data_IF_400351592369
#
_entry.id   IF_400351592369
#
_cell.length_a   1.000
_cell.length_b   1.000
_cell.length_c   1.000
_cell.angle_alpha   90.00
_cell.angle_beta   90.00
_cell.angle_gamma   90.00
#
_symmetry.space_group_name_H-M   'P 1'
#
loop_
_entity.id
_entity.type
_entity.pdbx_description
1 polymer ?
2 non-polymer ?
3 water ?
#
# COMPACT_ATOMS: atom_id res chain seq x y z
N UNK A 1 -15.65 17.74 -4.52
CA UNK A 1 -14.76 18.86 -4.91
C UNK A 1 -14.43 19.74 -3.70
N UNK A 2 -13.14 19.81 -3.42
CA UNK A 2 -12.54 20.34 -2.21
C UNK A 2 -11.88 21.64 -2.59
N UNK A 3 -11.64 22.61 -1.68
CA UNK A 3 -11.13 23.90 -2.11
C UNK A 3 -9.64 23.87 -2.42
N UNK A 4 -8.89 22.99 -1.75
CA UNK A 4 -7.48 22.93 -2.06
C UNK A 4 -6.95 21.59 -1.57
N UNK A 5 -5.77 21.31 -2.08
CA UNK A 5 -5.20 19.98 -1.91
C UNK A 5 -4.86 19.70 -0.47
N UNK A 6 -4.62 20.75 0.33
CA UNK A 6 -4.30 20.55 1.74
C UNK A 6 -5.56 20.33 2.58
N UNK A 7 -6.73 20.38 1.94
CA UNK A 7 -7.98 20.35 2.71
C UNK A 7 -9.00 19.49 1.97
N UNK A 8 -8.61 18.27 1.55
CA UNK A 8 -9.54 17.45 0.83
C UNK A 8 -10.29 16.51 1.78
N UNK A 9 -11.41 15.93 1.27
CA UNK A 9 -12.24 15.08 2.14
C UNK A 9 -12.57 13.82 1.36
N UNK A 10 -11.98 12.64 1.67
CA UNK A 10 -11.03 12.45 2.78
C UNK A 10 -9.67 13.07 2.47
N UNK A 11 -8.82 13.17 3.50
CA UNK A 11 -7.54 13.83 3.42
C UNK A 11 -6.70 13.12 2.37
N UNK A 12 -5.94 13.92 1.64
CA UNK A 12 -4.91 13.42 0.76
C UNK A 12 -3.56 13.60 1.46
N UNK A 13 -2.77 12.53 1.44
CA UNK A 13 -1.46 12.57 2.09
C UNK A 13 -0.47 11.87 1.19
N UNK A 14 0.74 12.46 1.15
CA UNK A 14 1.83 11.76 0.49
C UNK A 14 2.54 10.89 1.55
N UNK A 15 2.79 9.63 1.22
CA UNK A 15 3.54 8.79 2.12
C UNK A 15 5.01 9.13 1.97
N UNK A 16 5.71 9.34 3.12
CA UNK A 16 7.16 9.44 3.25
C UNK A 16 7.80 8.56 2.17
N UNK A 17 8.64 9.14 1.30
CA UNK A 17 9.28 8.45 0.17
C UNK A 17 10.18 7.30 0.60
N UNK A 18 10.43 7.19 1.90
CA UNK A 18 11.04 5.95 2.36
C UNK A 18 10.16 4.72 2.13
N UNK A 19 8.86 4.89 1.92
CA UNK A 19 8.01 3.77 1.57
C UNK A 19 7.36 4.09 0.22
N UNK A 20 7.55 3.23 -0.80
CA UNK A 20 6.96 3.48 -2.12
C UNK A 20 6.42 2.16 -2.66
N UNK A 21 5.60 2.23 -3.72
CA UNK A 21 5.08 1.03 -4.32
C UNK A 21 6.00 0.61 -5.48
N UNK A 22 6.44 -0.67 -5.44
CA UNK A 22 7.25 -1.21 -6.52
C UNK A 22 6.36 -2.02 -7.46
N UNK A 23 6.46 -1.73 -8.76
CA UNK A 23 5.68 -2.49 -9.72
C UNK A 23 6.63 -3.18 -10.72
N UNK A 24 6.51 -4.49 -10.91
CA UNK A 24 7.29 -5.16 -11.97
C UNK A 24 6.58 -4.95 -13.30
N UNK A 25 7.29 -4.41 -14.29
CA UNK A 25 6.67 -3.93 -15.52
C UNK A 25 7.74 -3.74 -16.60
N UNK A 39 11.31 -3.45 -12.44
CA UNK A 39 10.52 -2.92 -11.32
C UNK A 39 10.66 -1.40 -11.23
N UNK A 40 9.53 -0.67 -11.23
CA UNK A 40 9.58 0.77 -11.06
C UNK A 40 8.94 1.11 -9.72
N UNK A 41 9.39 2.21 -9.12
CA UNK A 41 9.00 2.61 -7.79
C UNK A 41 8.18 3.91 -7.90
N UNK A 42 6.99 3.91 -7.27
CA UNK A 42 6.09 5.04 -7.36
C UNK A 42 5.89 5.59 -5.96
N UNK A 43 5.92 6.93 -5.77
CA UNK A 43 5.33 7.53 -4.56
C UNK A 43 3.87 7.13 -4.42
N UNK A 44 3.46 6.97 -3.16
CA UNK A 44 2.09 6.67 -2.77
C UNK A 44 1.43 7.91 -2.24
N UNK A 45 0.31 8.22 -2.85
CA UNK A 45 -0.66 9.14 -2.31
C UNK A 45 -1.82 8.34 -1.76
N UNK A 46 -2.15 8.64 -0.52
CA UNK A 46 -3.32 8.07 0.16
C UNK A 46 -4.48 9.03 0.12
N UNK A 47 -5.68 8.46 -0.09
CA UNK A 47 -6.92 9.13 0.25
C UNK A 47 -7.49 8.41 1.46
N UNK A 48 -7.45 9.06 2.63
CA UNK A 48 -7.59 8.35 3.90
C UNK A 48 -9.03 8.27 4.34
N UNK A 49 -9.82 7.43 3.66
CA UNK A 49 -11.20 7.17 4.06
C UNK A 49 -11.25 6.44 5.41
N UNK A 50 -10.11 5.87 5.80
CA UNK A 50 -9.92 5.21 7.07
C UNK A 50 -8.43 5.07 7.38
N UNK A 51 -8.01 4.86 8.65
CA UNK A 51 -6.59 4.63 8.95
C UNK A 51 -6.12 3.27 8.42
N UNK A 52 -4.81 3.16 8.22
CA UNK A 52 -4.25 1.85 7.95
C UNK A 52 -2.99 1.69 8.77
N UNK A 53 -2.50 0.46 8.90
CA UNK A 53 -1.25 0.28 9.63
C UNK A 53 -0.33 -0.62 8.83
N UNK A 54 0.96 -0.53 9.14
CA UNK A 54 1.97 -1.32 8.45
C UNK A 54 2.76 -2.10 9.49
N UNK A 55 2.97 -3.40 9.25
CA UNK A 55 3.86 -4.23 10.04
C UNK A 55 4.88 -4.84 9.10
N UNK A 56 6.14 -4.78 9.49
CA UNK A 56 7.12 -5.63 8.84
C UNK A 56 7.07 -7.01 9.49
N UNK A 57 7.16 -8.09 8.69
CA UNK A 57 7.13 -9.46 9.19
C UNK A 57 8.29 -10.28 8.62
N UNK A 58 8.74 -11.28 9.38
CA UNK A 58 9.77 -12.17 8.86
C UNK A 58 9.54 -13.54 9.52
N UNK A 59 9.62 -14.60 8.68
CA UNK A 59 9.72 -15.97 9.13
C UNK A 59 11.13 -16.15 9.73
N UNK A 60 11.19 -16.39 11.03
CA UNK A 60 12.46 -16.49 11.74
C UNK A 60 12.97 -17.93 11.84
N UNK A 61 12.06 -18.90 11.75
CA UNK A 61 12.44 -20.31 11.74
C UNK A 61 11.73 -20.95 10.54
N UNK A 62 12.55 -21.58 9.69
CA UNK A 62 12.11 -22.28 8.49
C UNK A 62 12.14 -23.76 8.84
N UNK A 63 10.95 -24.24 9.22
CA UNK A 63 10.75 -25.42 10.02
C UNK A 63 9.28 -25.75 9.92
N UNK A 64 8.98 -26.92 9.35
CA UNK A 64 7.59 -27.30 9.15
C UNK A 64 6.93 -27.48 10.51
N UNK A 65 7.66 -27.99 11.51
CA UNK A 65 7.02 -28.42 12.73
C UNK A 65 7.02 -27.31 13.78
N UNK A 66 7.84 -26.27 13.62
CA UNK A 66 7.94 -25.23 14.63
C UNK A 66 8.22 -23.90 13.91
N UNK A 67 7.19 -23.36 13.27
CA UNK A 67 7.32 -22.19 12.41
C UNK A 67 7.05 -20.95 13.24
N UNK A 68 7.90 -19.92 13.06
CA UNK A 68 7.78 -18.73 13.88
C UNK A 68 7.95 -17.49 13.02
N UNK A 69 7.13 -16.47 13.33
CA UNK A 69 7.16 -15.21 12.61
C UNK A 69 7.34 -14.09 13.64
N UNK A 70 8.10 -13.06 13.28
CA UNK A 70 8.11 -11.88 14.13
C UNK A 70 7.65 -10.68 13.32
N UNK A 71 6.91 -9.78 13.98
CA UNK A 71 6.32 -8.61 13.37
C UNK A 71 6.76 -7.36 14.15
N UNK A 72 7.01 -6.27 13.42
CA UNK A 72 7.24 -4.96 14.01
C UNK A 72 6.38 -3.90 13.30
N UNK A 73 5.49 -3.18 14.03
CA UNK A 73 4.72 -2.07 13.46
C UNK A 73 5.73 -1.04 12.95
N UNK A 74 5.40 -0.41 11.82
CA UNK A 74 6.21 0.67 11.28
C UNK A 74 5.34 1.92 11.22
N UNK A 75 5.82 3.00 11.86
CA UNK A 75 5.18 4.30 11.81
C UNK A 75 5.47 4.92 10.46
N UNK A 76 4.39 5.22 9.71
CA UNK A 76 4.41 5.71 8.35
C UNK A 76 4.27 7.25 8.40
N UNK A 77 5.34 7.99 8.11
CA UNK A 77 5.21 9.44 8.13
C UNK A 77 4.51 9.86 6.83
N UNK A 78 3.68 10.87 6.93
CA UNK A 78 2.86 11.28 5.82
C UNK A 78 3.02 12.77 5.70
N UNK A 79 2.81 13.33 4.51
CA UNK A 79 2.95 14.77 4.35
C UNK A 79 1.65 15.32 3.78
N UNK A 80 1.15 16.45 4.31
CA UNK A 80 0.07 17.20 3.67
C UNK A 80 0.69 18.08 2.59
N UNK A 81 0.07 18.13 1.41
CA UNK A 81 0.56 18.90 0.28
C UNK A 81 -0.11 20.27 0.31
N UNK A 82 0.66 21.28 -0.08
CA UNK A 82 0.15 22.66 -0.06
C UNK A 82 -0.48 22.99 -1.41
N UNK A 83 0.11 22.50 -2.51
CA UNK A 83 -0.42 22.80 -3.84
C UNK A 83 -0.23 21.55 -4.72
N UNK A 84 -0.91 21.51 -5.86
CA UNK A 84 -0.72 20.43 -6.82
C UNK A 84 0.66 20.43 -7.46
N UNK A 85 1.46 21.48 -7.27
CA UNK A 85 2.84 21.37 -7.74
C UNK A 85 3.59 20.23 -7.01
N UNK A 86 3.07 19.78 -5.86
CA UNK A 86 3.81 18.77 -5.09
C UNK A 86 3.41 17.37 -5.53
N UNK A 87 2.45 17.28 -6.44
CA UNK A 87 2.11 15.94 -6.93
C UNK A 87 3.13 15.58 -7.97
N UNK A 88 3.77 14.38 -7.87
CA UNK A 88 4.76 14.00 -8.88
C UNK A 88 4.11 13.80 -10.24
N UNK A 89 4.93 13.47 -11.26
CA UNK A 89 4.45 13.24 -12.61
C UNK A 89 3.77 11.89 -12.72
N UNK A 90 4.27 10.91 -11.98
CA UNK A 90 3.66 9.58 -11.90
C UNK A 90 3.67 9.16 -10.43
N UNK A 91 2.56 8.54 -10.03
CA UNK A 91 2.45 8.08 -8.64
C UNK A 91 1.27 7.10 -8.62
N UNK A 92 1.07 6.43 -7.49
CA UNK A 92 -0.12 5.64 -7.33
C UNK A 92 -0.99 6.32 -6.28
N UNK A 93 -2.28 6.02 -6.38
CA UNK A 93 -3.17 6.51 -5.37
C UNK A 93 -3.85 5.30 -4.76
N UNK A 94 -3.72 5.21 -3.45
CA UNK A 94 -4.40 4.18 -2.69
C UNK A 94 -5.51 4.90 -1.95
N UNK A 95 -6.73 4.47 -2.27
CA UNK A 95 -7.94 5.05 -1.69
C UNK A 95 -8.45 4.03 -0.69
N UNK A 96 -8.47 4.46 0.57
CA UNK A 96 -8.95 3.65 1.65
C UNK A 96 -10.40 4.03 1.90
N UNK A 97 -11.23 2.99 2.06
CA UNK A 97 -12.63 3.09 2.43
C UNK A 97 -13.28 4.15 1.54
N UNK B 2 -6.02 -19.61 19.12
CA UNK B 2 -6.28 -18.65 18.01
C UNK B 2 -6.55 -19.41 16.71
N UNK B 3 -7.41 -18.89 15.79
CA UNK B 3 -7.76 -19.62 14.57
C UNK B 3 -6.57 -19.82 13.61
N UNK B 4 -6.70 -20.80 12.70
CA UNK B 4 -5.76 -21.02 11.60
C UNK B 4 -5.87 -19.86 10.59
N UNK B 5 -4.82 -19.67 9.77
CA UNK B 5 -4.74 -18.63 8.76
C UNK B 5 -6.12 -18.52 8.12
N UNK B 6 -6.64 -19.69 7.72
CA UNK B 6 -8.00 -19.89 7.26
C UNK B 6 -8.94 -19.96 8.46
N UNK B 7 -9.30 -18.79 9.01
CA UNK B 7 -10.34 -18.64 10.01
C UNK B 7 -10.35 -17.19 10.48
N UNK B 8 -9.25 -16.47 10.19
CA UNK B 8 -9.10 -15.09 10.60
C UNK B 8 -9.90 -14.18 9.66
N UNK B 9 -10.62 -13.23 10.27
CA UNK B 9 -11.19 -12.09 9.58
C UNK B 9 -10.53 -10.83 10.14
N UNK B 10 -10.22 -9.83 9.28
CA UNK B 10 -10.15 -10.04 7.83
C UNK B 10 -9.22 -11.21 7.49
N UNK B 11 -9.50 -11.86 6.36
CA UNK B 11 -8.60 -12.84 5.77
C UNK B 11 -7.27 -12.16 5.41
N UNK B 12 -6.20 -12.95 5.49
CA UNK B 12 -4.91 -12.55 4.96
C UNK B 12 -4.92 -12.72 3.44
N UNK B 13 -4.75 -11.60 2.71
CA UNK B 13 -4.62 -11.73 1.27
C UNK B 13 -3.18 -11.42 0.82
N UNK B 14 -2.55 -12.38 0.14
CA UNK B 14 -1.32 -12.08 -0.55
C UNK B 14 -1.65 -11.32 -1.84
N UNK B 15 -1.01 -10.15 -2.02
CA UNK B 15 -1.10 -9.36 -3.22
C UNK B 15 -0.15 -9.94 -4.26
N UNK B 16 -0.64 -10.03 -5.51
CA UNK B 16 0.22 -10.27 -6.65
C UNK B 16 1.64 -9.74 -6.41
N UNK B 17 2.67 -10.61 -6.34
CA UNK B 17 4.04 -10.15 -6.10
C UNK B 17 4.64 -9.32 -7.23
N UNK B 18 3.87 -9.04 -8.30
CA UNK B 18 4.23 -7.99 -9.22
C UNK B 18 4.08 -6.60 -8.59
N UNK B 19 3.36 -6.51 -7.47
CA UNK B 19 3.25 -5.28 -6.70
C UNK B 19 3.77 -5.56 -5.29
N UNK B 20 4.84 -4.86 -4.91
CA UNK B 20 5.46 -5.04 -3.61
C UNK B 20 5.72 -3.66 -3.02
N UNK B 21 6.02 -3.64 -1.74
CA UNK B 21 6.31 -2.39 -1.05
C UNK B 21 7.83 -2.18 -0.98
N UNK B 22 8.30 -1.04 -1.53
CA UNK B 22 9.71 -0.66 -1.44
C UNK B 22 9.95 0.13 -0.15
N UNK B 23 10.92 -0.34 0.65
CA UNK B 23 11.18 0.31 1.93
C UNK B 23 12.67 0.67 2.06
N UNK B 24 12.93 1.97 2.32
CA UNK B 24 14.22 2.51 2.75
C UNK B 24 14.00 3.37 4.01
N UNK B 39 16.67 0.04 -0.82
CA UNK B 39 15.57 -0.43 -1.69
C UNK B 39 15.33 -1.93 -1.43
N UNK B 40 14.89 -2.25 -0.21
CA UNK B 40 14.36 -3.56 0.04
C UNK B 40 12.89 -3.56 -0.42
N UNK B 41 12.51 -4.58 -1.15
CA UNK B 41 11.18 -4.76 -1.68
C UNK B 41 10.54 -5.95 -0.99
N UNK B 42 9.26 -5.81 -0.62
CA UNK B 42 8.58 -6.77 0.23
C UNK B 42 7.23 -7.13 -0.36
N UNK B 43 6.93 -8.45 -0.45
CA UNK B 43 5.58 -8.90 -0.78
C UNK B 43 4.60 -8.31 0.22
N UNK B 44 3.38 -8.02 -0.23
CA UNK B 44 2.38 -7.39 0.61
C UNK B 44 1.30 -8.42 0.96
N UNK B 45 0.96 -8.49 2.25
CA UNK B 45 -0.23 -9.14 2.76
C UNK B 45 -1.17 -8.03 3.21
N UNK B 46 -2.39 -8.06 2.68
CA UNK B 46 -3.47 -7.16 3.02
C UNK B 46 -4.45 -7.86 3.96
N UNK B 47 -4.91 -7.12 4.99
CA UNK B 47 -6.05 -7.45 5.82
C UNK B 47 -7.04 -6.28 5.78
N UNK B 48 -8.16 -6.47 5.06
CA UNK B 48 -9.04 -5.38 4.66
C UNK B 48 -10.29 -5.38 5.54
N UNK B 49 -10.29 -4.48 6.53
CA UNK B 49 -11.50 -4.16 7.26
C UNK B 49 -12.44 -3.33 6.40
N UNK B 50 -11.86 -2.57 5.47
CA UNK B 50 -12.62 -1.77 4.52
C UNK B 50 -11.95 -1.88 3.16
N UNK B 51 -12.68 -1.62 2.05
CA UNK B 51 -12.13 -1.78 0.71
C UNK B 51 -11.02 -0.75 0.46
N UNK B 52 -10.09 -1.18 -0.36
CA UNK B 52 -8.96 -0.37 -0.78
C UNK B 52 -9.03 -0.41 -2.30
N UNK B 53 -8.67 0.70 -2.94
CA UNK B 53 -8.44 0.64 -4.37
C UNK B 53 -7.05 1.21 -4.68
N UNK B 54 -6.49 0.80 -5.83
CA UNK B 54 -5.19 1.23 -6.33
C UNK B 54 -5.36 1.78 -7.74
N UNK B 55 -4.87 3.00 -7.95
CA UNK B 55 -4.92 3.60 -9.27
C UNK B 55 -3.49 4.07 -9.56
N UNK B 56 -3.06 3.92 -10.81
CA UNK B 56 -1.89 4.58 -11.29
C UNK B 56 -2.29 5.97 -11.78
N UNK B 57 -1.48 6.99 -11.40
CA UNK B 57 -1.76 8.36 -11.80
C UNK B 57 -0.58 8.91 -12.62
N UNK B 58 -0.92 9.61 -13.69
CA UNK B 58 0.03 10.27 -14.57
C UNK B 58 -0.48 11.67 -14.84
N UNK B 59 0.35 12.69 -14.56
CA UNK B 59 0.01 14.03 -15.02
C UNK B 59 0.09 14.04 -16.54
N UNK B 60 -1.01 14.36 -17.21
CA UNK B 60 -1.00 14.23 -18.65
C UNK B 60 -0.95 15.62 -19.28
N UNK B 61 -1.20 16.61 -18.44
CA UNK B 61 -1.27 18.00 -18.85
C UNK B 61 -0.84 18.86 -17.67
N UNK B 62 0.06 19.81 -17.97
CA UNK B 62 0.40 20.87 -17.08
C UNK B 62 0.61 22.08 -17.97
N UNK B 63 -0.40 22.96 -17.99
CA UNK B 63 -0.41 24.29 -18.61
C UNK B 63 -0.33 25.32 -17.48
N UNK B 64 -0.23 26.61 -17.84
CA UNK B 64 -0.20 27.66 -16.83
C UNK B 64 -1.54 27.66 -16.05
N UNK B 65 -2.61 27.17 -16.69
CA UNK B 65 -3.99 27.31 -16.20
C UNK B 65 -4.36 26.21 -15.23
N UNK B 66 -3.94 24.97 -15.52
CA UNK B 66 -4.59 23.82 -14.91
C UNK B 66 -3.66 22.63 -15.02
N UNK B 67 -3.98 21.61 -14.22
CA UNK B 67 -3.31 20.34 -14.31
C UNK B 67 -4.38 19.29 -14.52
N UNK B 68 -4.02 18.23 -15.24
CA UNK B 68 -4.89 17.07 -15.33
C UNK B 68 -4.07 15.84 -15.04
N UNK B 69 -4.70 14.87 -14.36
CA UNK B 69 -4.10 13.62 -13.98
C UNK B 69 -4.98 12.50 -14.54
N UNK B 70 -4.40 11.59 -15.32
CA UNK B 70 -5.13 10.41 -15.76
C UNK B 70 -4.94 9.31 -14.71
N UNK B 71 -6.06 8.80 -14.16
CA UNK B 71 -6.05 7.73 -13.18
C UNK B 71 -6.53 6.45 -13.84
N UNK B 72 -5.73 5.41 -13.69
CA UNK B 72 -6.07 4.13 -14.29
C UNK B 72 -6.15 3.07 -13.20
N UNK B 73 -7.33 2.43 -13.04
CA UNK B 73 -7.53 1.41 -12.02
C UNK B 73 -6.53 0.30 -12.29
N UNK B 74 -5.90 -0.21 -11.23
CA UNK B 74 -5.29 -1.52 -11.21
C UNK B 74 -6.17 -2.42 -10.35
N UNK B 75 -6.75 -3.46 -10.99
CA UNK B 75 -7.44 -4.53 -10.28
C UNK B 75 -6.39 -5.58 -9.97
N UNK B 76 -5.88 -5.60 -8.74
CA UNK B 76 -4.69 -6.39 -8.51
C UNK B 76 -5.15 -7.77 -8.07
N UNK B 77 -4.46 -8.82 -8.52
CA UNK B 77 -4.87 -10.16 -8.11
C UNK B 77 -4.42 -10.35 -6.67
N UNK B 78 -5.31 -10.94 -5.85
CA UNK B 78 -5.03 -11.32 -4.47
C UNK B 78 -5.47 -12.76 -4.23
N UNK B 79 -4.84 -13.41 -3.26
CA UNK B 79 -5.18 -14.76 -2.86
C UNK B 79 -5.35 -14.80 -1.34
N UNK B 80 -6.51 -15.28 -0.86
CA UNK B 80 -6.67 -15.60 0.56
C UNK B 80 -5.70 -16.73 0.91
N UNK B 81 -4.89 -16.53 1.96
CA UNK B 81 -3.95 -17.57 2.35
C UNK B 81 -4.67 -18.59 3.21
N UNK B 82 -4.29 -19.86 3.06
CA UNK B 82 -4.92 -20.92 3.82
C UNK B 82 -3.91 -21.62 4.71
N UNK B 83 -2.62 -21.61 4.30
CA UNK B 83 -1.51 -22.17 5.06
C UNK B 83 -0.41 -21.13 5.28
N UNK B 84 0.28 -21.23 6.42
CA UNK B 84 1.38 -20.33 6.73
C UNK B 84 2.57 -20.61 5.81
N UNK B 85 2.52 -21.74 5.09
CA UNK B 85 3.60 -22.13 4.20
C UNK B 85 3.58 -21.26 2.93
N UNK B 86 2.42 -20.67 2.64
CA UNK B 86 2.22 -19.78 1.50
C UNK B 86 2.83 -18.41 1.81
N UNK B 87 3.15 -18.16 3.08
CA UNK B 87 3.74 -16.90 3.50
C UNK B 87 5.21 -16.83 3.08
N UNK B 88 5.65 -15.70 2.49
CA UNK B 88 7.07 -15.54 2.12
C UNK B 88 7.89 -15.42 3.41
N UNK B 89 9.21 -15.56 3.27
CA UNK B 89 10.15 -15.40 4.36
C UNK B 89 10.07 -14.00 4.95
N UNK B 90 9.81 -12.98 4.11
CA UNK B 90 9.67 -11.63 4.64
C UNK B 90 8.61 -10.91 3.83
N UNK B 91 7.82 -10.07 4.52
CA UNK B 91 6.70 -9.42 3.88
C UNK B 91 6.24 -8.27 4.76
N UNK B 92 5.34 -7.46 4.23
CA UNK B 92 4.76 -6.42 5.08
C UNK B 92 3.29 -6.80 5.19
N UNK B 93 2.66 -6.43 6.31
CA UNK B 93 1.24 -6.60 6.44
C UNK B 93 0.60 -5.22 6.46
N UNK B 94 -0.36 -4.98 5.56
CA UNK B 94 -1.05 -3.69 5.53
C UNK B 94 -2.47 -3.95 6.04
N UNK B 95 -2.83 -3.39 7.21
CA UNK B 95 -4.16 -3.62 7.76
C UNK B 95 -4.99 -2.37 7.61
N UNK B 96 -6.17 -2.50 6.98
CA UNK B 96 -7.04 -1.33 6.89
C UNK B 96 -8.13 -1.49 7.94
N UNK B 97 -8.38 -0.36 8.63
CA UNK B 97 -9.34 -0.22 9.71
C UNK B 97 -10.77 -0.35 9.15
X LIG C 1 -8.06 -3.80 -5.83
X LIG C 1 -7.42 -3.82 -4.56
X LIG C 1 -6.36 -2.76 -4.49
X LIG C 1 -5.40 -3.07 -3.49
X LIG C 1 -4.06 -2.88 -3.92
X LIG C 1 -3.10 -3.11 -2.77
X LIG C 1 -1.96 -2.27 -2.91
X LIG C 1 -1.18 -2.22 -1.73
X LIG C 1 -0.84 -0.79 -1.41
X LIG C 1 -0.35 -0.68 -0.08
X LIG C 1 -0.29 0.67 0.38
X LIG C 1 0.63 0.79 1.56
X LIG C 1 0.52 2.08 2.14
X LIG C 1 1.44 2.36 3.19
#
# INVERSE_FOLDING_TARGET
>A
MDPKISEMHPALRLVDPQIQLAVTRMENAVGRDQNNVGPKVYPIILRLGSPLSLNMARKTLNSLEDKAFQLTPIAVQMTKLATTEELPDEFVVVTVK
>B
MDPKISEMHPALRLVDPQIQLAVTRMENAVGRDQNNVGPKVYPIILRLGSPLSLNMARKTLNSLEDKAFQLTPIAVQMTKLATTEELPDEFVVVTVK
>C hetero
1 15P O30 C61 C62 O31 C63 C64 O32 C65 C66 O33 C67 C68 O34 CM
#
